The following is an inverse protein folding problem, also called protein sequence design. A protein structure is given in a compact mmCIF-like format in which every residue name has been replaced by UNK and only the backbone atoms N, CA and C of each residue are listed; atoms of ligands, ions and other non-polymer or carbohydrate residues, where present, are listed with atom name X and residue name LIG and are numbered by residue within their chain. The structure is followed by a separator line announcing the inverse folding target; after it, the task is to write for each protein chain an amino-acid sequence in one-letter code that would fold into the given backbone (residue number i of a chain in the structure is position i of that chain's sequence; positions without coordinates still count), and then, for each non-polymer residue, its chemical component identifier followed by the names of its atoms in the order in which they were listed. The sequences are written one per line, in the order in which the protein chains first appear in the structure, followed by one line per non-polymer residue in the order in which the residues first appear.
data_IF_800228318217
#
_entry.id   IF_800228318217
#
_cell.length_a   1.000
_cell.length_b   1.000
_cell.length_c   1.000
_cell.angle_alpha   90.00
_cell.angle_beta   90.00
_cell.angle_gamma   90.00
#
_symmetry.space_group_name_H-M   'P 1'
#
loop_
_entity.id
_entity.type
_entity.pdbx_description
1 polymer ?
#
# COMPACT_ATOMS: atom_id res chain seq x y z
N UNK A 1 -7.49 -26.50 1.73
CA UNK A 1 -6.94 -25.14 1.68
C UNK A 1 -6.53 -25.18 0.44
N UNK A 2 -5.56 -26.16 -0.22
CA UNK A 2 -3.79 -25.87 -1.14
C UNK A 2 -5.08 -26.10 -2.36
N UNK A 3 -6.05 -27.04 -2.26
CA UNK A 3 -6.27 -27.11 -3.93
C UNK A 3 -7.38 -25.61 -4.29
N UNK A 4 -7.78 -24.86 -3.53
CA UNK A 4 -8.58 -23.67 -3.69
C UNK A 4 -7.28 -22.40 -4.26
N UNK A 5 -6.74 -22.52 -3.71
CA UNK A 5 -5.85 -21.84 -4.01
C UNK A 5 -5.28 -21.44 -5.04
N UNK A 6 -4.69 -23.13 -5.71
CA UNK A 6 -4.59 -23.44 -6.78
C UNK A 6 -5.58 -23.43 -7.64
N UNK A 7 -6.54 -23.40 -7.83
CA UNK A 7 -7.32 -23.25 -8.73
C UNK A 7 -7.79 -21.57 -9.01
N UNK A 8 -8.08 -20.56 -7.97
CA UNK A 8 -7.60 -19.59 -7.49
C UNK A 8 -6.49 -18.48 -8.32
N UNK A 9 -5.50 -19.15 -8.46
CA UNK A 9 -4.57 -18.93 -8.96
C UNK A 9 -4.36 -19.08 -10.66
N UNK A 10 -4.79 -20.14 -10.80
CA UNK A 10 -4.66 -20.73 -12.23
C UNK A 10 -5.89 -19.68 -13.01
N UNK A 11 -6.96 -19.70 -12.56
CA UNK A 11 -8.28 -18.49 -13.12
C UNK A 11 -7.74 -17.04 -13.00
N UNK A 12 -7.01 -17.00 -11.69
CA UNK A 12 -6.32 -15.44 -11.91
C UNK A 12 -5.24 -15.30 -13.38
N UNK A 13 -4.50 -16.11 -13.29
CA UNK A 13 -3.16 -16.57 -13.92
C UNK A 13 -4.11 -15.91 -15.90
N UNK A 14 -5.05 -17.16 -15.59
CA UNK A 14 -6.14 -17.78 -17.01
C UNK A 14 -6.20 -15.94 -17.40
N UNK A 15 -7.42 -15.39 -16.76
CA UNK A 15 -7.59 -13.95 -16.28
C UNK A 15 -6.54 -12.70 -17.42
N UNK A 16 -5.59 -12.71 -16.58
CA UNK A 16 -4.69 -12.03 -17.07
C UNK A 16 -4.21 -12.15 -18.28
N UNK A 17 -3.65 -13.31 -18.49
CA UNK A 17 -3.04 -13.69 -19.84
C UNK A 17 -3.93 -13.27 -21.20
N UNK A 18 -5.38 -13.52 -20.76
CA UNK A 18 -6.76 -13.42 -21.84
C UNK A 18 -6.22 -12.09 -22.01
N UNK A 19 -6.47 -11.17 -20.81
CA UNK A 19 -6.15 -9.62 -20.64
C UNK A 19 -4.98 -8.85 -21.72
N UNK A 20 -3.95 -9.58 -21.10
CA UNK A 20 -2.50 -9.21 -21.70
C UNK A 20 -3.02 -9.71 -23.63
N UNK A 21 -3.17 -10.59 -24.02
CA UNK A 21 -3.62 -11.42 -25.38
C UNK A 21 -4.46 -10.02 -25.25
N UNK A 22 -5.87 -9.33 -25.45
CA UNK A 22 -6.37 -8.55 -26.06
C UNK A 22 -5.93 -7.10 -26.32
N UNK A 23 -4.77 -6.79 -25.24
CA UNK A 23 -4.33 -5.97 -24.86
C UNK A 23 -3.57 -6.01 -26.35
N UNK A 24 -3.06 -6.92 -26.56
CA UNK A 24 -2.21 -6.66 -27.61
C UNK A 24 -2.27 -6.80 -28.70
N UNK A 25 -3.72 -7.38 -28.94
CA UNK A 25 -4.77 -7.15 -30.33
C UNK A 25 -4.78 -5.62 -30.81
N UNK A 26 -5.15 -5.07 -29.47
CA UNK A 26 -5.89 -3.74 -29.62
C UNK A 26 -4.78 -2.46 -29.42
N UNK A 27 -3.15 -2.85 -30.13
CA UNK A 27 -2.57 -1.61 -29.91
C UNK A 27 -1.65 -1.84 -28.68
N UNK A 28 -1.41 -2.90 -27.91
CA UNK A 28 -0.54 -2.88 -26.85
C UNK A 28 -0.71 -2.68 -25.53
N UNK A 29 -2.30 -2.44 -25.44
CA UNK A 29 -2.79 -2.03 -24.36
C UNK A 29 -3.96 -2.37 -24.28
N UNK A 30 -4.93 -2.45 -23.28
CA UNK A 30 -6.56 -2.46 -22.95
C UNK A 30 -7.06 -1.25 -23.61
N UNK A 31 -8.17 -1.16 -23.66
CA UNK A 31 -8.79 0.14 -24.43
C UNK A 31 -9.78 0.41 -22.82
N UNK A 32 -9.98 -0.17 -22.16
CA UNK A 32 -10.90 0.04 -20.66
C UNK A 32 -9.83 -0.77 -20.41
N UNK A 33 -9.18 0.01 -18.84
CA UNK A 33 -8.11 -0.76 -17.41
C UNK A 33 -9.06 -2.13 -16.86
N UNK A 34 -8.17 -2.89 -16.68
CA UNK A 34 -8.46 -4.16 -16.21
C UNK A 34 -7.77 -3.72 -14.46
N UNK A 35 -8.44 -3.76 -13.42
CA UNK A 35 -8.51 -3.21 -12.19
C UNK A 35 -8.69 -4.84 -11.61
N UNK A 36 -7.66 -5.43 -10.69
CA UNK A 36 -7.38 -6.33 -10.29
C UNK A 36 -7.37 -6.47 -8.61
N UNK A 37 -7.68 -6.11 -8.07
CA UNK A 37 -8.09 -6.53 -6.49
C UNK A 37 -7.70 -7.96 -6.40
N UNK A 38 -6.31 -8.38 -5.43
CA UNK A 38 -5.83 -9.60 -5.34
C UNK A 38 -6.08 -9.38 -3.62
N UNK A 39 -7.61 -9.62 -3.03
CA UNK A 39 -7.57 -10.00 -1.52
C UNK A 39 -6.61 -11.17 -1.03
N UNK A 40 -6.20 -11.06 0.38
CA UNK A 40 -5.39 -11.73 0.92
C UNK A 40 -4.01 -12.81 -0.18
N UNK A 41 -3.54 -12.18 -1.31
CA UNK A 41 -2.96 -12.60 -2.37
C UNK A 41 -2.26 -13.91 -1.61
N UNK A 42 -1.66 -13.62 -0.69
CA UNK A 42 -0.52 -14.38 -0.06
C UNK A 42 -1.15 -15.68 0.21
N UNK A 43 -2.51 -15.92 0.48
CA UNK A 43 -3.04 -17.29 0.97
C UNK A 43 -4.17 -17.74 -0.33
N UNK A 44 -4.59 -16.87 -0.96
CA UNK A 44 -5.72 -16.85 -1.99
C UNK A 44 -4.85 -17.18 -3.51
N UNK A 45 -4.15 -16.49 -3.91
CA UNK A 45 -3.33 -15.75 -4.87
C UNK A 45 -1.74 -16.29 -5.22
N UNK A 46 -1.70 -17.49 -4.54
CA UNK A 46 0.55 -17.68 -4.33
C UNK A 46 1.07 -17.85 -5.66
N UNK A 47 0.66 -16.86 -6.89
CA UNK A 47 1.08 -16.78 -8.06
C UNK A 47 2.61 -16.69 -8.37
N UNK A 48 3.69 -17.79 -8.51
CA UNK A 48 5.10 -17.08 -8.48
C UNK A 48 5.49 -16.17 -9.38
N UNK A 49 4.56 -15.98 -10.43
CA UNK A 49 5.04 -14.85 -11.38
C UNK A 49 4.74 -13.04 -11.02
N UNK A 50 3.79 -13.20 -9.79
CA UNK A 50 3.12 -12.04 -10.11
C UNK A 50 4.33 -11.04 -9.69
N UNK A 51 5.38 -10.93 -8.70
CA UNK A 51 6.51 -10.05 -8.55
C UNK A 51 7.05 -9.56 -10.57
N UNK A 52 7.37 -10.47 -11.01
CA UNK A 52 8.09 -9.98 -12.19
C UNK A 52 6.82 -9.73 -13.06
N UNK A 53 5.73 -9.70 -13.18
CA UNK A 53 4.58 -9.24 -14.29
C UNK A 53 4.11 -8.02 -13.26
N UNK A 54 4.65 -7.38 -12.47
CA UNK A 54 3.96 -6.01 -11.53
C UNK A 54 4.08 -4.73 -12.51
N UNK A 55 5.77 -4.74 -12.95
CA UNK A 55 6.18 -3.60 -13.73
C UNK A 55 5.54 -3.66 -14.88
N UNK A 56 5.32 -4.66 -15.75
CA UNK A 56 4.58 -5.25 -17.09
C UNK A 56 3.28 -4.52 -17.35
N UNK A 57 2.76 -4.92 -16.36
CA UNK A 57 1.20 -5.30 -16.68
C UNK A 57 0.03 -3.52 -16.12
N UNK A 58 1.52 -2.50 -15.64
CA UNK A 58 0.97 -1.21 -15.47
C UNK A 58 0.87 -0.38 -16.51
N UNK A 59 2.20 -0.99 -17.67
CA UNK A 59 1.99 0.06 -19.12
C UNK A 59 0.91 -0.55 -19.97
N UNK A 60 -0.32 -1.41 -19.68
CA UNK A 60 -0.86 -2.69 -20.68
C UNK A 60 -2.44 -2.51 -20.19
N UNK A 61 -2.18 -1.33 -19.30
CA UNK A 61 -3.91 -0.95 -18.12
C UNK A 61 -4.38 -1.72 -17.78
N UNK A 62 -3.51 -2.84 -17.24
CA UNK A 62 -4.20 -3.59 -16.38
C UNK A 62 -3.24 -3.41 -14.98
N UNK A 63 -4.36 -3.31 -14.13
CA UNK A 63 -3.80 -2.65 -12.29
C UNK A 63 -4.07 -3.55 -11.67
N UNK A 64 -3.03 -4.37 -11.20
CA UNK A 64 -3.10 -5.20 -9.73
C UNK A 64 -3.13 -4.38 -8.57
N UNK A 65 -3.83 -4.90 -7.54
CA UNK A 65 -3.81 -4.31 -6.56
C UNK A 65 -3.74 -5.38 -5.20
N UNK A 66 -2.19 -5.71 -4.99
CA UNK A 66 -1.65 -7.02 -4.13
C UNK A 66 -1.97 -6.87 -2.72
N UNK A 67 -3.20 -6.97 -2.07
CA UNK A 67 -3.44 -6.76 -0.56
C UNK A 67 -2.72 -7.96 0.24
N UNK A 68 -2.26 -7.58 1.31
CA UNK A 68 -1.37 -8.74 2.44
C UNK A 68 -1.71 -8.37 3.62
N UNK A 69 -1.79 -9.36 4.74
CA UNK A 69 -1.95 -9.00 5.39
C UNK A 69 -0.76 -8.43 7.03
N UNK A 70 0.74 -9.12 6.21
CA UNK A 70 2.00 -8.22 6.51
C UNK A 70 2.88 -8.81 5.14
N UNK A 71 4.27 -8.18 5.61
CA UNK A 71 5.38 -8.34 4.65
C UNK A 71 5.74 -9.98 4.57
N UNK A 72 5.78 -10.59 5.58
CA UNK A 72 6.10 -11.52 5.98
C UNK A 72 5.44 -12.88 5.23
N UNK A 73 4.17 -12.74 5.08
CA UNK A 73 3.38 -13.49 4.35
C UNK A 73 3.84 -13.86 2.98
N UNK A 74 4.22 -12.41 1.82
CA UNK A 74 4.59 -11.85 1.20
C UNK A 74 5.89 -12.91 0.64
N UNK A 75 6.72 -12.87 1.76
CA UNK A 75 8.59 -12.85 1.60
C UNK A 75 8.01 -14.81 1.95
N UNK A 76 7.01 -15.51 2.60
CA UNK A 76 6.49 -16.81 2.68
C UNK A 76 6.06 -17.38 1.03
N UNK A 77 5.88 -16.59 0.05
CA UNK A 77 5.28 -16.96 -1.30
C UNK A 77 6.43 -16.55 -2.16
N UNK A 78 6.76 -15.60 -2.33
CA UNK A 78 7.69 -14.72 -3.26
C UNK A 78 9.15 -14.88 -3.16
N UNK A 79 9.54 -15.26 -1.77
CA UNK A 79 10.57 -14.57 -1.40
C UNK A 79 11.39 -13.74 -0.84
N UNK A 80 12.05 -13.34 -0.13
CA UNK A 80 12.62 -11.43 -0.47
C UNK A 80 12.70 -10.67 -1.44
N UNK A 81 13.44 -11.63 -2.39
CA UNK A 81 14.20 -10.73 -3.74
C UNK A 81 12.62 -10.50 -4.11
N UNK A 82 10.97 -11.68 -4.69
CA UNK A 82 10.21 -11.42 -5.10
C UNK A 82 9.23 -10.29 -4.12
N UNK A 83 9.25 -10.42 -3.14
CA UNK A 83 8.96 -9.14 -1.92
C UNK A 83 9.55 -7.45 -2.37
N UNK A 84 10.48 -7.49 -2.42
CA UNK A 84 11.39 -6.62 -3.05
C UNK A 84 10.74 -5.64 -4.18
N UNK A 85 10.93 -7.11 -5.30
CA UNK A 85 10.35 -6.42 -6.65
C UNK A 85 9.27 -6.40 -6.83
N UNK A 86 8.18 -6.84 -5.90
CA UNK A 86 6.61 -6.35 -5.99
C UNK A 86 6.85 -4.65 -5.38
N UNK A 87 7.29 -4.52 -4.18
CA UNK A 87 7.57 -3.26 -3.49
C UNK A 87 7.93 -2.22 -4.26
N UNK A 88 9.21 -2.52 -4.73
CA UNK A 88 9.77 -1.15 -5.65
C UNK A 88 9.25 -1.44 -7.02
N UNK A 89 8.25 -2.29 -7.88
CA UNK A 89 7.84 -1.75 -8.62
C UNK A 89 5.96 -1.64 -8.45
N UNK A 90 5.73 -1.17 -6.92
CA UNK A 90 4.46 -0.72 -7.38
C UNK A 90 4.22 0.92 -6.90
N UNK A 91 3.24 1.43 -8.01
CA UNK A 91 3.10 2.78 -7.98
C UNK A 91 2.83 3.47 -6.63
N UNK A 92 1.84 2.97 -6.24
CA UNK A 92 1.19 3.28 -4.92
C UNK A 92 1.14 2.12 -3.87
N UNK A 93 2.08 2.19 -2.97
CA UNK A 93 2.14 1.76 -1.59
C UNK A 93 1.17 2.23 -0.04
N UNK A 94 0.36 1.08 -0.02
CA UNK A 94 -0.59 1.84 0.97
C UNK A 94 -0.38 1.03 2.69
N UNK A 95 0.27 1.87 3.58
CA UNK A 95 -0.11 0.89 4.65
C UNK A 95 -0.99 1.79 5.55
N UNK A 96 -1.90 0.53 6.10
CA UNK A 96 -3.35 0.69 6.82
C UNK A 96 -2.78 0.32 8.38
N UNK A 97 -1.83 0.08 9.04
CA UNK A 97 -1.24 0.37 10.29
C UNK A 97 -1.67 -1.34 10.77
N UNK A 98 -1.27 -1.78 11.87
CA UNK A 98 -1.81 -3.03 12.98
C UNK A 98 -0.88 -3.97 12.57
N UNK A 99 0.17 -3.82 11.91
CA UNK A 99 1.30 -4.71 11.68
C UNK A 99 2.48 -4.82 12.52
N UNK A 100 3.00 -5.52 13.34
CA UNK A 100 4.68 -5.48 14.23
C UNK A 100 5.16 -6.00 13.73
N UNK A 101 5.79 -6.00 12.29
CA UNK A 101 6.75 -6.29 11.78
C UNK A 101 7.64 -4.73 11.71
N UNK A 102 9.00 -5.05 13.02
CA UNK A 102 9.63 -3.69 13.11
C UNK A 102 10.61 -3.33 12.11
N UNK A 103 11.09 -4.32 11.12
CA UNK A 103 11.99 -4.40 9.91
C UNK A 103 11.35 -3.71 8.99
N UNK A 104 9.79 -4.26 8.86
CA UNK A 104 9.15 -3.11 7.60
C UNK A 104 8.67 -1.84 8.12
N UNK A 105 7.93 -1.54 9.20
CA UNK A 105 7.87 -0.27 9.82
C UNK A 105 9.50 0.66 10.22
N UNK A 106 10.34 0.12 10.59
CA UNK A 106 11.71 0.92 9.91
C UNK A 106 11.88 1.20 8.25
N UNK A 107 11.55 0.40 7.66
CA UNK A 107 11.59 0.69 6.08
C UNK A 107 10.54 1.98 5.84
N UNK A 108 9.37 1.92 6.40
CA UNK A 108 8.12 2.82 6.19
C UNK A 108 8.57 3.71 6.87
N UNK A 109 8.83 4.25 8.46
CA UNK A 109 10.10 5.30 8.37
C UNK A 109 10.79 6.10 8.06
N UNK A 110 11.91 5.13 7.30
CA UNK A 110 12.95 5.68 6.61
C UNK A 110 12.47 6.57 5.18
N UNK A 111 11.70 5.58 4.74
CA UNK A 111 11.13 6.68 3.33
C UNK A 111 9.93 7.29 3.30
N UNK A 112 9.43 8.10 4.74
CA UNK A 112 8.61 9.09 5.54
C UNK A 112 9.64 10.36 5.56
N UNK A 113 10.22 9.86 6.26
CA UNK A 113 11.82 10.54 6.27
C UNK A 113 11.60 11.82 7.36
N UNK A 114 12.45 12.43 7.43
CA UNK A 114 12.80 13.83 8.54
C UNK A 114 11.86 14.97 8.24
N UNK A 115 12.18 15.87 9.47
CA UNK A 115 12.32 17.11 9.25
C UNK A 115 12.84 18.11 10.31
N UNK A 116 13.59 19.51 10.09
CA UNK A 116 14.43 19.85 10.60
C UNK A 116 13.13 20.72 11.91
N UNK A 117 13.20 20.40 12.84
CA UNK A 117 12.47 21.20 13.91
C UNK A 117 13.66 22.46 14.68
N UNK A 118 13.47 23.55 14.83
CA UNK A 118 14.03 24.87 15.31
C UNK A 118 13.53 24.85 16.87
N UNK A 119 14.55 24.42 17.59
CA UNK A 119 14.74 24.56 19.22
C UNK A 119 15.23 25.97 19.20
N UNK A 120 14.39 27.03 20.15
CA UNK A 120 15.13 28.47 21.00
C UNK A 120 14.73 27.82 22.25
N UNK A 121 16.66 28.06 22.68
CA UNK A 121 16.66 28.09 24.07
C UNK A 121 17.39 29.41 24.79
N UNK A 122 16.00 29.98 25.63
CA UNK A 122 16.68 30.76 26.22
C UNK A 122 16.89 30.69 27.75
N UNK A 123 18.90 30.73 27.55
CA UNK A 123 19.01 31.05 29.03
C UNK A 123 19.02 32.68 29.71
N UNK A 124 18.24 32.83 30.95
CA UNK A 124 18.20 33.66 31.40
C UNK A 124 19.10 33.95 32.85
N UNK A 125 20.61 34.83 32.97
CA UNK A 125 21.11 35.01 33.88
C UNK A 125 21.23 36.00 34.48
N UNK A 126 21.39 37.03 35.49
CA UNK A 126 20.82 37.97 36.58
C UNK A 126 21.74 39.08 35.51
N UNK A 127 22.48 38.80 34.98
CA UNK A 127 23.34 40.13 34.26
C UNK A 127 23.32 40.18 32.38
N UNK A 128 22.80 38.69 31.64
CA UNK A 128 22.72 38.49 30.57
C UNK A 128 21.59 37.60 29.70
N UNK A 129 20.81 37.88 29.04
CA UNK A 129 19.48 36.96 28.11
C UNK A 129 20.50 36.54 26.90
N UNK A 130 20.77 35.09 27.06
CA UNK A 130 21.46 34.35 25.88
C UNK A 130 20.21 33.46 24.84
N UNK A 131 20.08 33.79 23.59
CA UNK A 131 18.90 33.09 22.82
C UNK A 131 20.03 32.13 21.98
N UNK A 132 20.13 30.80 22.18
CA UNK A 132 20.19 30.23 21.36
C UNK A 132 19.87 28.94 20.40
N UNK A 133 19.56 29.28 19.30
CA UNK A 133 18.59 28.26 18.08
C UNK A 133 19.48 27.18 17.59
N UNK A 134 18.91 25.88 18.01
CA UNK A 134 19.57 24.84 17.65
C UNK A 134 18.85 24.49 16.63
N UNK A 135 18.94 23.44 15.11
CA UNK A 135 18.02 23.25 14.39
C UNK A 135 18.21 21.37 15.00
N UNK A 136 17.28 20.72 14.91
CA UNK A 136 17.30 19.21 15.59
C UNK A 136 16.32 18.44 14.47
N UNK A 137 16.90 17.42 13.98
CA UNK A 137 16.49 15.96 13.38
C UNK A 137 15.44 15.67 14.02
N UNK A 138 14.46 15.27 13.26
CA UNK A 138 13.16 14.61 14.42
C UNK A 138 12.21 13.68 12.91
N UNK A 139 11.96 12.90 13.10
CA UNK A 139 11.02 11.72 12.25
C UNK A 139 9.95 12.19 12.05
N UNK A 140 9.54 12.01 10.82
CA UNK A 140 7.95 12.49 10.78
C UNK A 140 6.96 11.60 11.50
N UNK A 141 6.71 10.82 10.92
CA UNK A 141 6.43 9.27 11.58
C UNK A 141 7.46 8.44 12.16
N UNK A 142 7.60 8.26 13.52
CA UNK A 142 8.45 6.96 14.13
C UNK A 142 7.75 5.44 14.05
N UNK A 143 8.53 4.29 14.55
CA UNK A 143 8.02 3.29 14.23
C UNK A 143 7.04 2.72 15.13
N UNK A 144 6.75 3.35 16.50
CA UNK A 144 5.79 3.63 17.35
C UNK A 144 4.38 3.95 17.25
N UNK A 145 4.39 4.88 16.12
CA UNK A 145 3.32 6.04 15.56
C UNK A 145 2.58 5.06 14.93
N UNK A 146 3.70 4.75 13.45
CA UNK A 146 3.25 3.48 12.42
C UNK A 146 2.84 2.07 13.04
N UNK A 147 3.26 1.81 14.08
CA UNK A 147 2.49 0.27 14.76
C UNK A 147 1.21 0.82 15.50
N UNK A 148 1.31 1.85 15.98
CA UNK A 148 -0.21 2.81 16.46
C UNK A 148 -1.13 3.66 15.60
N UNK A 149 -0.90 3.32 14.62
CA UNK A 149 -1.83 4.36 13.05
C UNK A 149 -3.44 3.80 13.62
N UNK A 150 -4.09 4.94 13.90
CA UNK A 150 -5.32 4.78 14.29
C UNK A 150 -6.47 3.93 13.10
N UNK A 151 -7.28 3.26 13.79
CA UNK A 151 -8.69 2.56 12.84
C UNK A 151 -8.78 3.86 11.87
N UNK A 152 -8.78 3.23 10.39
CA UNK A 152 -9.59 3.92 9.38
C UNK A 152 -8.59 4.78 8.93
N UNK A 153 -6.90 4.80 9.16
CA UNK A 153 -5.86 5.83 8.73
C UNK A 153 -4.56 4.72 7.88
N UNK A 154 -4.49 5.36 6.55
CA UNK A 154 -3.54 4.91 6.14
C UNK A 154 -2.39 5.89 5.72
N UNK A 155 -0.99 5.50 5.51
CA UNK A 155 0.40 5.92 5.46
C UNK A 155 0.06 5.63 3.30
N UNK A 156 0.01 6.38 2.56
CA UNK A 156 -0.12 6.41 0.98
C UNK A 156 1.28 6.70 0.79
N UNK A 157 1.66 5.75 -0.19
CA UNK A 157 3.09 6.59 -0.47
C UNK A 157 2.76 6.50 -1.89
N UNK A 158 2.73 7.17 -2.80
CA UNK A 158 2.86 7.64 -4.51
C UNK A 158 4.27 8.04 -5.14
N UNK A 159 4.66 7.24 -6.42
CA UNK A 159 6.11 8.13 -6.56
C UNK A 159 6.25 8.96 -7.01
N UNK A 160 7.23 10.15 -6.66
CA UNK A 160 7.59 10.99 -6.62
C UNK A 160 6.77 11.86 -6.22
N UNK A 161 5.93 11.56 -4.55
CA UNK A 161 5.60 12.24 -4.33
C UNK A 161 5.74 12.04 -2.57
N UNK A 162 5.13 13.49 -1.94
CA UNK A 162 5.72 13.15 -0.59
C UNK A 162 4.53 12.13 0.18
N UNK A 163 5.18 11.19 1.18
CA UNK A 163 4.11 10.52 1.68
C UNK A 163 2.85 11.31 2.49
N UNK A 164 1.25 10.72 2.46
CA UNK A 164 0.53 11.66 2.94
C UNK A 164 -0.07 10.60 4.29
N UNK A 165 -0.54 10.57 4.92
CA UNK A 165 -1.39 9.92 5.63
C UNK A 165 -3.14 10.74 5.62
N UNK A 166 -3.58 9.61 5.10
CA UNK A 166 -5.30 9.65 4.69
C UNK A 166 -6.10 8.78 5.66
N UNK A 167 -7.20 9.73 5.73
CA UNK A 167 -8.91 8.85 6.29
C UNK A 167 -8.94 8.24 5.35
N UNK A 168 -9.14 6.35 6.15
CA UNK A 168 -9.94 5.73 5.10
C UNK A 168 -11.84 5.71 5.47
N UNK A 169 -12.32 6.31 4.31
CA UNK A 169 -13.59 6.28 4.40
C UNK A 169 -14.53 5.00 3.90
N UNK A 170 -15.15 3.83 4.59
CA UNK A 170 -15.76 3.10 4.09
C UNK A 170 -16.78 3.31 2.92
N UNK A 171 -16.56 2.68 2.22
CA UNK A 171 -17.61 2.59 1.18
C UNK A 171 -19.26 2.58 1.34
N UNK A 172 -19.49 1.86 2.28
CA UNK A 172 -20.91 2.03 2.49
C UNK A 172 -21.60 3.56 3.30
N UNK A 173 -20.38 4.56 3.79
CA UNK A 173 -20.65 5.66 4.05
C UNK A 173 -21.28 6.65 3.10
N UNK A 174 -20.62 6.65 2.06
CA UNK A 174 -21.11 7.19 0.59
C UNK A 174 -22.44 7.54 0.07
N UNK A 175 -22.77 8.86 -0.47
CA UNK A 175 -23.92 8.66 -0.60
C UNK A 175 -24.26 8.35 -2.34
N UNK A 176 -23.67 8.35 -3.03
CA UNK A 176 -22.95 8.33 -4.18
C UNK A 176 -23.02 7.38 -4.95
N UNK A 177 -23.42 5.74 -4.48
CA UNK A 177 -23.28 4.60 -5.14
C UNK A 177 -24.78 4.43 -5.61
N UNK A 178 -24.58 3.72 -6.53
CA UNK A 178 -25.54 3.54 -7.34
C UNK A 178 -27.03 2.72 -6.78
N UNK A 179 -28.35 2.80 -7.39
CA UNK A 179 -29.55 2.60 -6.32
C UNK A 179 -28.86 1.11 -5.83
N UNK A 180 -28.84 0.55 -6.50
CA UNK A 180 -29.15 -1.31 -6.74
C UNK A 180 -28.02 -1.75 -5.65
N UNK A 181 -26.15 -1.28 -5.69
CA UNK A 181 -25.39 -1.18 -4.99
C UNK A 181 -26.19 -1.08 -3.41
N UNK A 182 -26.56 0.34 -3.08
CA UNK A 182 -27.20 0.53 -1.84
C UNK A 182 -28.10 -0.48 -1.61
N UNK A 183 -28.85 -1.18 -2.17
CA UNK A 183 -29.95 -2.22 -2.10
C UNK A 183 -29.25 -3.31 -1.99
N UNK A 184 -28.24 -3.63 -2.36
CA UNK A 184 -27.36 -5.11 -1.80
C UNK A 184 -26.59 -5.23 -0.89
N UNK A 185 -26.18 -3.43 -0.61
CA UNK A 185 -25.49 -3.67 0.66
C UNK A 185 -26.61 -3.35 2.45
N UNK A 186 -28.23 -3.18 1.92
CA UNK A 186 -28.34 -3.16 2.97
C UNK A 186 -29.30 -4.75 2.97
N UNK A 187 -29.46 -5.38 2.26
CA UNK A 187 -29.13 -7.36 2.36
C UNK A 187 -28.64 -7.63 3.41
N UNK A 188 -27.53 -7.60 3.50
CA UNK A 188 -26.43 -7.93 4.05
C UNK A 188 -26.61 -7.55 5.78
N UNK A 189 -27.71 -6.50 6.30
CA UNK A 189 -27.46 -6.22 7.43
C UNK A 189 -29.10 -6.53 8.42
N UNK A 190 -29.97 -7.17 7.04
CA UNK A 190 -30.67 -8.09 8.25
C UNK A 190 -30.20 -10.06 8.38
#
# INVERSE_FOLDING_TARGET
ADNAAALTTALTAAVMKAAETYGEENGGRLPVPLVAPLDEAANVVRWPQLPRLYSHYGSRSIILMTILQSYAQGVGVWGEEGMESLWSAAAILLYGGGVRDEKMLAKLESLIGDYEEWTTSVSNSKDSRSVSKQTREKKILTVSELASLGDNRAVVFAAKRRPIVAELEPFWRRDYWPADIKAGLRMKKS
#
